data_IF_171762726043
#
_entry.id   IF_171762726043
#
_cell.length_a   1.000
_cell.length_b   1.000
_cell.length_c   1.000
_cell.angle_alpha   90.00
_cell.angle_beta   90.00
_cell.angle_gamma   90.00
#
_symmetry.space_group_name_H-M   'P 1'
#
loop_
_entity.id
_entity.type
_entity.pdbx_description
1 polymer ?
#
# COMPACT_ATOMS: atom_id res chain seq x y z
N UNK A 1 -2.50 12.10 8.76
CA UNK A 1 -1.75 10.76 9.98
C UNK A 1 -0.24 11.38 9.79
N UNK A 2 -0.15 11.38 10.89
CA UNK A 2 0.77 12.30 11.52
C UNK A 2 1.97 10.81 11.44
N UNK A 3 3.25 10.56 11.26
CA UNK A 3 4.00 9.46 11.44
C UNK A 3 4.97 9.62 12.73
N UNK A 4 5.26 8.52 13.46
CA UNK A 4 6.08 8.15 14.93
C UNK A 4 6.89 9.11 14.94
N UNK A 5 7.29 9.09 14.02
CA UNK A 5 9.27 10.00 13.77
C UNK A 5 8.58 11.02 13.67
N UNK A 6 7.45 12.36 13.29
CA UNK A 6 7.23 13.19 13.45
C UNK A 6 6.86 14.03 14.50
N UNK A 7 6.09 12.54 15.00
CA UNK A 7 5.24 13.01 16.35
C UNK A 7 6.25 13.23 17.70
N UNK A 8 7.60 11.86 17.65
CA UNK A 8 8.70 12.12 18.44
C UNK A 8 9.16 13.37 17.96
N UNK A 9 9.23 13.61 17.36
CA UNK A 9 10.39 14.95 17.06
C UNK A 9 9.25 16.34 17.23
N UNK A 10 8.09 16.60 17.21
CA UNK A 10 7.20 17.34 17.65
C UNK A 10 7.38 17.53 19.57
N UNK A 11 7.27 16.49 20.17
CA UNK A 11 7.49 16.32 21.53
C UNK A 11 8.80 16.67 21.75
N UNK A 12 9.23 16.12 21.42
CA UNK A 12 11.19 15.97 21.68
C UNK A 12 11.62 18.30 21.33
N UNK A 13 10.86 18.72 20.15
CA UNK A 13 11.10 19.90 20.07
C UNK A 13 10.35 21.12 20.94
N UNK A 14 9.68 20.22 21.84
CA UNK A 14 9.13 21.56 23.10
C UNK A 14 7.51 21.81 22.79
N UNK A 15 6.72 20.86 21.52
CA UNK A 15 5.56 20.75 21.21
C UNK A 15 4.82 19.89 22.34
N UNK A 16 5.15 19.20 23.40
CA UNK A 16 4.96 18.31 23.93
C UNK A 16 3.56 18.75 24.99
N UNK A 17 4.04 19.69 25.82
CA UNK A 17 2.68 20.49 26.59
C UNK A 17 1.66 20.77 25.89
N UNK A 18 1.54 21.26 24.47
CA UNK A 18 0.51 21.58 23.55
C UNK A 18 -0.40 19.84 23.35
N UNK A 19 0.47 18.86 22.67
CA UNK A 19 0.26 17.62 22.57
C UNK A 19 -0.11 17.29 23.27
N UNK A 20 -0.05 17.08 24.62
CA UNK A 20 -0.24 16.70 26.08
C UNK A 20 -1.67 17.41 26.48
N UNK A 21 -2.09 19.06 26.21
CA UNK A 21 -2.87 19.38 26.75
C UNK A 21 -4.32 19.21 25.72
N UNK A 22 -4.16 18.77 24.48
CA UNK A 22 -4.79 18.22 23.39
C UNK A 22 -5.25 16.82 23.27
N UNK A 23 -4.15 16.12 23.67
CA UNK A 23 -4.54 14.56 23.85
C UNK A 23 -5.55 14.54 25.25
N UNK A 24 -5.30 15.13 26.41
CA UNK A 24 -5.97 15.12 27.71
C UNK A 24 -7.45 16.00 27.21
N UNK A 25 -7.75 16.88 26.19
CA UNK A 25 -9.05 17.79 25.66
C UNK A 25 -9.73 16.78 25.06
N UNK A 26 -9.02 15.72 24.00
CA UNK A 26 -9.77 15.68 23.14
C UNK A 26 -9.60 13.80 23.68
N UNK A 27 -10.40 13.21 24.02
CA UNK A 27 -10.64 11.99 24.25
C UNK A 27 -11.10 11.11 23.31
N UNK A 28 -11.52 11.14 22.37
CA UNK A 28 -11.11 10.82 20.94
C UNK A 28 -9.92 10.87 20.04
N UNK A 29 -9.23 11.60 20.47
CA UNK A 29 -7.56 11.78 20.05
C UNK A 29 -7.17 9.89 19.46
N UNK A 30 -6.65 10.09 18.08
CA UNK A 30 -6.50 8.63 17.60
C UNK A 30 -4.85 8.51 17.79
N UNK A 31 -4.68 7.06 18.21
CA UNK A 31 -3.41 6.74 18.83
C UNK A 31 -2.86 5.51 18.22
N UNK A 32 -1.46 5.64 17.23
CA UNK A 32 -1.01 4.66 16.34
C UNK A 32 -0.38 3.36 17.46
N UNK A 33 -0.91 2.22 17.18
CA UNK A 33 -0.65 1.21 17.34
C UNK A 33 -0.02 0.16 16.46
N UNK A 34 0.86 -0.57 17.13
CA UNK A 34 1.88 -1.61 16.52
C UNK A 34 3.01 -1.45 15.97
N UNK A 35 3.91 -2.24 14.94
CA UNK A 35 4.95 -0.88 14.52
C UNK A 35 4.67 -0.39 13.12
N UNK A 36 5.59 0.73 12.92
CA UNK A 36 5.19 1.30 11.17
C UNK A 36 6.22 0.30 10.53
N UNK A 37 5.87 -0.11 9.18
CA UNK A 37 6.82 -0.41 8.36
C UNK A 37 6.40 1.19 7.19
N UNK A 38 7.87 1.32 6.54
CA UNK A 38 7.84 2.41 6.12
C UNK A 38 8.36 2.15 4.50
N UNK A 39 7.58 2.17 3.95
CA UNK A 39 8.13 1.94 2.76
C UNK A 39 8.08 3.14 1.49
N UNK A 40 9.00 3.01 0.87
CA UNK A 40 9.76 4.30 -0.19
C UNK A 40 9.27 4.16 -1.90
N UNK A 41 8.46 4.56 -2.39
CA UNK A 41 8.37 4.35 -4.04
C UNK A 41 9.35 4.50 -4.63
N UNK A 42 10.64 5.47 -4.38
CA UNK A 42 11.81 5.92 -5.20
C UNK A 42 12.65 5.01 -5.01
N UNK A 43 12.75 4.03 -4.41
CA UNK A 43 13.26 2.89 -4.05
C UNK A 43 12.69 1.37 -5.31
N UNK A 44 11.82 2.11 -5.92
CA UNK A 44 11.48 0.87 -6.75
C UNK A 44 11.81 1.70 -8.46
N UNK A 45 12.50 0.33 -9.13
CA UNK A 45 12.82 0.58 -10.46
C UNK A 45 11.60 0.92 -11.18
N UNK A 46 10.66 0.70 -10.57
CA UNK A 46 9.76 0.59 -12.11
C UNK A 46 8.50 1.54 -11.45
N UNK A 47 8.44 1.83 -10.19
CA UNK A 47 7.24 3.18 -9.79
C UNK A 47 7.92 4.41 -10.44
N UNK A 48 7.16 5.52 -10.88
CA UNK A 48 7.91 6.68 -10.97
C UNK A 48 7.98 7.46 -9.75
N UNK A 49 9.12 8.26 -9.44
CA UNK A 49 9.79 8.61 -7.90
C UNK A 49 8.17 10.18 -7.94
N UNK A 50 7.96 10.98 -8.66
CA UNK A 50 7.37 12.06 -8.88
C UNK A 50 5.77 11.23 -9.26
N UNK A 51 5.26 10.54 -8.38
CA UNK A 51 3.76 10.00 -9.41
C UNK A 51 3.11 11.13 -8.01
N UNK A 52 1.95 11.55 -9.32
CA UNK A 52 0.92 12.40 -8.36
C UNK A 52 0.07 11.87 -7.78
N UNK A 53 -0.33 12.75 -6.90
CA UNK A 53 -1.58 12.18 -5.58
C UNK A 53 -2.25 11.62 -5.63
N UNK A 54 -2.79 10.96 -6.60
CA UNK A 54 -3.48 9.78 -6.90
C UNK A 54 -2.60 8.37 -6.84
N UNK A 55 -1.53 8.44 -7.40
CA UNK A 55 -0.43 7.23 -7.31
C UNK A 55 -0.27 7.16 -5.75
N UNK A 56 -0.03 7.76 -4.57
CA UNK A 56 0.61 7.85 -3.60
C UNK A 56 -0.84 6.95 -2.13
N UNK A 57 -2.36 6.47 -3.00
CA UNK A 57 -2.98 6.00 -2.47
C UNK A 57 -3.37 4.65 -3.48
N UNK A 58 -2.79 3.97 -4.50
CA UNK A 58 -2.27 3.12 -5.40
C UNK A 58 -2.26 1.49 -4.41
N UNK A 59 -3.03 0.90 -3.88
CA UNK A 59 -2.88 -0.29 -3.67
C UNK A 59 -1.81 -1.64 -4.21
N UNK A 60 -2.35 -1.35 -5.01
CA UNK A 60 -1.23 -2.05 -6.46
C UNK A 60 0.15 -1.81 -6.11
N UNK A 61 0.77 -0.45 -6.40
CA UNK A 61 1.84 0.06 -5.84
C UNK A 61 2.14 -0.39 -4.14
N UNK A 62 1.55 -0.37 -3.50
CA UNK A 62 1.81 -0.71 -1.94
C UNK A 62 2.24 -2.19 -2.02
N UNK A 63 1.74 -3.07 -2.73
CA UNK A 63 2.04 -4.24 -2.76
C UNK A 63 2.85 -4.32 -2.86
N UNK A 64 3.05 -4.02 -4.62
CA UNK A 64 4.54 -3.41 -5.27
C UNK A 64 5.42 -3.39 -4.40
N UNK A 65 5.64 -2.39 -3.37
CA UNK A 65 6.12 -2.05 -3.08
C UNK A 65 7.36 -3.18 -1.46
N UNK A 66 5.91 -3.32 -0.63
CA UNK A 66 6.21 -4.46 0.18
C UNK A 66 6.89 -6.07 -0.35
N UNK A 67 6.26 -6.33 -1.68
CA UNK A 67 7.02 -7.29 -2.51
C UNK A 67 8.35 -7.00 -2.83
N UNK A 68 9.34 -6.10 -2.89
CA UNK A 68 10.16 -5.50 -3.09
C UNK A 68 11.28 -5.12 -1.69
N UNK A 69 10.74 -4.77 -0.66
CA UNK A 69 11.29 -4.87 0.56
C UNK A 69 11.61 -5.58 1.45
N UNK A 70 13.29 -5.18 1.28
CA UNK A 70 14.28 -5.79 2.52
C UNK A 70 14.52 -5.39 3.64
N UNK A 71 14.80 -3.66 3.33
CA UNK A 71 14.77 -3.00 4.10
C UNK A 71 14.86 -1.38 4.45
N UNK A 72 15.32 -0.74 5.15
CA UNK A 72 15.27 0.88 4.70
C UNK A 72 16.71 1.22 4.05
N UNK A 73 17.64 0.56 3.95
CA UNK A 73 18.48 0.91 3.69
C UNK A 73 19.46 0.05 2.99
N UNK A 74 18.48 -0.65 2.74
CA UNK A 74 18.53 -2.07 1.41
C UNK A 74 18.38 -1.17 0.21
N UNK A 75 18.77 -2.19 -1.17
CA UNK A 75 18.34 -2.00 -2.25
C UNK A 75 16.94 -2.94 -2.78
N UNK A 76 15.99 -2.20 -3.56
CA UNK A 76 14.99 -2.85 -4.27
C UNK A 76 15.20 -4.80 -4.52
N UNK A 77 14.05 -5.51 -4.12
CA UNK A 77 14.19 -6.63 -4.43
C UNK A 77 14.20 -6.78 -5.88
N UNK A 78 15.12 -7.44 -6.44
CA UNK A 78 14.50 -7.21 -8.17
C UNK A 78 14.13 -8.10 -8.70
N UNK A 79 13.67 -9.60 -8.18
CA UNK A 79 12.28 -10.45 -8.24
C UNK A 79 11.10 -10.01 -8.10
N UNK A 80 10.89 -9.08 -7.45
CA UNK A 80 9.85 -8.20 -7.07
C UNK A 80 8.61 -7.87 -8.18
N UNK A 81 7.49 -9.07 -8.42
CA UNK A 81 7.13 -9.30 -9.59
C UNK A 81 5.26 -8.58 -9.21
N UNK A 82 5.00 -9.19 -7.87
CA UNK A 82 4.20 -8.48 -7.15
C UNK A 82 2.99 -8.11 -7.74
N UNK A 83 1.73 -7.66 -8.64
CA UNK A 83 0.88 -6.62 -9.06
C UNK A 83 1.54 -6.10 -10.03
N UNK A 84 3.03 -6.31 -10.26
CA UNK A 84 3.11 -5.14 -11.58
C UNK A 84 2.60 -5.19 -13.00
N UNK A 85 2.14 -6.44 -13.55
CA UNK A 85 0.97 -6.44 -14.20
C UNK A 85 0.08 -5.83 -14.28
N UNK A 86 -0.58 -5.43 -12.85
CA UNK A 86 -2.28 -5.21 -12.61
C UNK A 86 -1.86 -3.15 -12.64
N UNK A 87 -0.67 -3.24 -12.33
CA UNK A 87 -0.19 -1.46 -12.35
C UNK A 87 -0.11 -1.21 -13.39
N UNK A 88 0.60 -1.98 -14.16
CA UNK A 88 1.08 -1.33 -15.74
C UNK A 88 -0.44 -1.59 -16.54
N UNK A 89 -1.35 -2.73 -16.15
CA UNK A 89 -2.64 -2.17 -16.93
C UNK A 89 -3.26 -1.13 -16.44
N UNK A 90 -3.81 -1.20 -15.25
CA UNK A 90 -4.61 -0.04 -14.88
C UNK A 90 -3.86 1.52 -14.20
N UNK A 91 -2.60 1.63 -14.10
CA UNK A 91 -2.10 2.58 -13.18
C UNK A 91 -0.85 2.97 -14.57
N UNK A 92 -0.83 3.10 -16.02
CA UNK A 92 0.50 3.24 -16.55
C UNK A 92 0.88 4.59 -16.39
N UNK A 93 0.53 5.70 -15.99
CA UNK A 93 0.84 6.99 -15.58
C UNK A 93 1.93 6.97 -14.54
N UNK A 94 1.79 5.44 -13.59
CA UNK A 94 2.88 5.47 -12.33
C UNK A 94 4.04 4.97 -12.55
N UNK A 95 3.88 4.16 -13.75
CA UNK A 95 5.06 3.89 -14.13
C UNK A 95 6.10 4.43 -14.73
N UNK A 96 7.55 4.24 -14.53
CA UNK A 96 8.37 5.06 -15.48
C UNK A 96 8.58 4.21 -16.82
N UNK A 97 8.44 5.44 -17.77
CA UNK A 97 8.29 5.32 -19.14
C UNK A 97 9.16 4.33 -19.65
N UNK A 98 10.62 4.19 -19.08
CA UNK A 98 11.10 3.17 -20.06
C UNK A 98 10.71 1.68 -19.56
N UNK A 99 9.73 1.41 -18.80
CA UNK A 99 9.24 -0.17 -18.60
C UNK A 99 8.26 -0.38 -19.17
N UNK A 100 7.67 0.83 -20.01
CA UNK A 100 6.60 0.89 -20.92
C UNK A 100 6.74 0.14 -22.12
N UNK A 101 8.03 -0.32 -22.66
CA UNK A 101 8.66 -0.63 -23.58
C UNK A 101 8.76 -2.15 -23.38
N UNK A 102 9.33 -2.39 -22.11
CA UNK A 102 9.67 -3.88 -21.78
C UNK A 102 8.13 -4.36 -21.21
N UNK A 103 6.79 -3.73 -20.81
CA UNK A 103 5.93 -3.99 -20.42
C UNK A 103 5.28 -4.73 -21.28
N UNK A 104 5.20 -5.08 -22.93
CA UNK A 104 5.16 -5.84 -23.66
C UNK A 104 5.69 -7.46 -23.41
N UNK A 105 6.72 -7.56 -22.83
CA UNK A 105 7.29 -8.58 -22.37
C UNK A 105 7.47 -8.98 -21.19
N UNK A 106 6.64 -8.11 -20.26
CA UNK A 106 5.99 -8.49 -18.52
C UNK A 106 4.58 -8.96 -18.76
N UNK A 107 4.09 -8.64 -20.15
CA UNK A 107 2.83 -9.08 -20.33
C UNK A 107 2.84 -10.87 -20.79
N UNK A 108 4.04 -11.24 -21.33
CA UNK A 108 4.20 -12.23 -22.05
C UNK A 108 4.61 -12.79 -20.79
N UNK A 109 5.22 -12.76 -19.86
CA UNK A 109 5.79 -13.71 -18.82
C UNK A 109 4.36 -13.87 -18.44
N UNK A 110 4.03 -15.55 -18.42
CA UNK A 110 2.77 -16.26 -18.00
C UNK A 110 2.08 -15.75 -16.67
N UNK A 111 2.15 -14.57 -16.04
CA UNK A 111 1.55 -14.33 -14.76
C UNK A 111 0.05 -15.08 -14.77
N UNK A 112 -0.72 -15.66 -16.15
CA UNK A 112 -2.09 -16.30 -15.73
C UNK A 112 -2.18 -17.31 -14.96
N UNK A 113 -1.00 -18.25 -14.38
CA UNK A 113 -1.55 -19.11 -13.60
C UNK A 113 -2.31 -18.86 -11.90
N UNK A 114 -2.14 -17.20 -11.21
CA UNK A 114 -2.52 -17.65 -10.26
C UNK A 114 -3.68 -16.26 -9.70
N UNK A 115 -4.13 -15.44 -10.63
CA UNK A 115 -5.42 -14.67 -10.11
C UNK A 115 -6.57 -14.11 -11.26
N UNK A 116 -7.05 -15.90 -11.89
CA UNK A 116 -8.16 -15.70 -12.32
C UNK A 116 -9.05 -16.64 -11.43
N UNK A 117 -9.03 -15.68 -10.43
CA UNK A 117 -10.14 -15.71 -9.65
C UNK A 117 -11.56 -14.68 -10.00
N UNK A 118 -12.65 -15.52 -10.88
CA UNK A 118 -13.93 -14.62 -11.07
C UNK A 118 -14.20 -14.12 -9.53
N UNK A 119 -13.62 -12.30 -9.57
CA UNK A 119 -14.46 -11.95 -8.17
C UNK A 119 -16.08 -12.15 -8.70
N UNK A 120 -16.66 -13.07 -7.31
CA UNK A 120 -18.48 -12.38 -7.85
C UNK A 120 -18.59 -11.12 -7.35
N UNK A 121 -19.27 -10.91 -8.15
CA UNK A 121 -19.87 -9.13 -8.04
C UNK A 121 -20.19 -9.43 -6.88
N UNK A 122 -21.09 -10.30 -6.68
CA UNK A 122 -21.91 -10.64 -5.34
C UNK A 122 -21.79 -11.87 -4.65
N UNK A 123 -21.03 -11.39 -3.20
CA UNK A 123 -21.03 -12.80 -2.39
C UNK A 123 -23.01 -13.37 -2.43
N UNK A 124 -23.80 -14.61 -2.47
CA UNK A 124 -24.83 -15.04 -2.41
C UNK A 124 -25.13 -14.60 -1.07
N UNK A 125 -26.25 -13.96 -0.44
CA UNK A 125 -27.10 -14.20 0.75
C UNK A 125 -26.58 -15.30 1.36
N UNK A 126 -26.17 -14.80 2.85
CA UNK A 126 -26.60 -16.38 3.40
C UNK A 126 -28.26 -16.66 3.68
N UNK A 127 -28.37 -17.90 3.23
CA UNK A 127 -29.97 -18.52 3.04
C UNK A 127 -30.10 -18.60 4.88
N UNK A 128 -31.64 -18.34 5.19
CA UNK A 128 -32.23 -18.12 6.11
C UNK A 128 -32.58 -19.85 6.92
N UNK A 129 -31.67 -20.46 7.83
CA UNK A 129 -31.50 -21.51 8.17
C UNK A 129 -32.85 -21.47 8.64
N UNK A 130 -34.03 -22.84 8.69
CA UNK A 130 -35.12 -22.89 8.71
C UNK A 130 -35.30 -23.20 10.20
N UNK A 131 -36.07 -22.24 11.06
CA UNK A 131 -35.80 -22.45 12.29
C UNK A 131 -36.09 -23.74 12.92
N UNK A 132 -36.06 -24.50 13.92
CA UNK A 132 -36.26 -25.76 14.36
C UNK A 132 -38.09 -25.73 15.14
N UNK A 133 -38.64 -26.81 14.08
CA UNK A 133 -39.83 -26.83 14.39
C UNK A 133 -40.08 -27.27 16.11
N UNK A 134 -40.82 -26.71 16.96
CA UNK A 134 -41.00 -26.93 18.48
C UNK A 134 -41.50 -28.52 18.70
#
# INVERSE_FOLDING_TARGET
FVSEALDKRLREKGAAGVLNLLDNSMPWAYSHVGTELRVDTTKSPFLKPDADVACCHDLEAYLHLVDGYLGSNESFRPNAKRSLVKLLTEQRTNIKKLYNSKGKDLSSLNLNREFNFPRPSCLPSPSVLPSPSA
#
